data_IF_743515294468
#
_entry.id   IF_743515294468
#
_cell.length_a   1.000
_cell.length_b   1.000
_cell.length_c   1.000
_cell.angle_alpha   90.00
_cell.angle_beta   90.00
_cell.angle_gamma   90.00
#
_symmetry.space_group_name_H-M   'P 1'
#
loop_
_entity.id
_entity.type
_entity.pdbx_description
1 polymer ?
#
# COMPACT_ATOMS: atom_id res chain seq x y z
N UNK A 1 62.80 52.69 160.09
CA UNK A 1 61.73 53.73 160.19
C UNK A 1 60.81 53.91 161.09
N UNK A 2 60.83 55.36 160.93
CA UNK A 2 60.10 55.65 162.11
C UNK A 2 58.39 55.43 161.96
N UNK A 3 57.41 55.40 162.44
CA UNK A 3 55.75 54.95 162.65
C UNK A 3 55.29 56.12 161.70
N UNK A 4 55.18 57.57 162.02
CA UNK A 4 55.03 58.57 161.45
C UNK A 4 55.78 58.83 159.77
N UNK A 5 56.55 58.30 159.51
CA UNK A 5 56.92 58.24 157.67
C UNK A 5 56.33 57.28 157.19
N UNK A 6 56.18 56.20 157.80
CA UNK A 6 54.74 55.24 157.37
C UNK A 6 53.72 55.42 156.82
N UNK A 7 53.23 56.61 157.72
CA UNK A 7 51.74 57.17 157.43
C UNK A 7 51.99 58.23 156.21
N UNK A 8 52.89 58.74 156.17
CA UNK A 8 53.36 60.00 154.87
C UNK A 8 53.42 59.72 153.65
N UNK A 9 54.14 58.13 153.40
CA UNK A 9 54.70 57.58 152.54
C UNK A 9 54.03 56.69 152.23
N UNK A 10 52.59 56.25 152.30
CA UNK A 10 52.14 55.01 151.69
C UNK A 10 51.82 54.37 150.72
N UNK A 11 52.46 55.44 149.76
CA UNK A 11 52.19 55.07 148.02
C UNK A 11 53.80 54.05 148.26
N UNK A 12 54.66 54.48 148.50
CA UNK A 12 56.27 54.69 148.74
C UNK A 12 56.35 53.00 149.71
N UNK A 13 55.92 52.93 150.87
CA UNK A 13 55.66 51.88 151.43
C UNK A 13 54.45 50.83 150.57
N UNK A 14 53.65 50.96 150.33
CA UNK A 14 52.97 49.93 149.12
C UNK A 14 53.87 49.81 147.58
N UNK A 15 54.35 50.58 147.38
CA UNK A 15 55.54 49.73 146.64
C UNK A 15 56.36 49.19 147.13
N UNK A 16 57.46 49.52 148.35
CA UNK A 16 58.11 48.65 148.68
C UNK A 16 57.74 47.60 149.54
N UNK A 17 56.76 47.23 149.59
CA UNK A 17 55.58 45.94 149.86
C UNK A 17 55.60 45.65 149.56
N UNK A 18 55.07 45.92 147.88
CA UNK A 18 54.74 45.05 146.70
C UNK A 18 56.33 44.60 146.06
N UNK A 19 57.27 45.38 145.98
CA UNK A 19 58.45 45.13 145.60
C UNK A 19 58.84 43.98 146.76
N UNK A 20 59.27 43.92 147.77
CA UNK A 20 59.73 42.85 148.84
C UNK A 20 58.80 41.84 148.58
N UNK A 21 57.64 42.11 148.73
CA UNK A 21 56.55 40.69 148.88
C UNK A 21 56.95 40.17 146.88
N UNK A 22 56.77 41.12 146.19
CA UNK A 22 57.01 40.37 144.28
C UNK A 22 58.70 39.84 144.27
N UNK A 23 59.66 40.02 145.35
CA UNK A 23 60.77 39.49 145.30
C UNK A 23 60.62 38.34 146.39
N UNK A 24 60.11 37.98 147.14
CA UNK A 24 60.11 36.92 147.76
C UNK A 24 58.84 35.83 147.25
N UNK A 25 57.52 36.13 146.90
CA UNK A 25 57.16 35.42 145.50
C UNK A 25 57.75 35.10 144.55
N UNK A 26 58.59 35.80 143.88
CA UNK A 26 59.41 35.46 142.61
C UNK A 26 60.11 34.63 143.49
N UNK A 27 60.65 35.03 144.68
CA UNK A 27 61.83 33.54 145.33
C UNK A 27 61.03 32.17 145.77
N UNK A 28 60.19 32.59 146.11
CA UNK A 28 59.29 31.41 146.30
C UNK A 28 58.36 31.14 145.07
N UNK A 29 58.99 31.24 143.62
CA UNK A 29 58.09 30.79 142.56
C UNK A 29 56.65 30.76 142.18
N UNK A 30 55.84 31.75 143.38
CA UNK A 30 54.49 31.63 142.75
C UNK A 30 53.94 33.22 141.66
N UNK A 31 54.96 33.90 141.78
CA UNK A 31 54.48 34.44 140.44
C UNK A 31 54.96 33.92 139.17
N UNK A 32 55.40 32.46 138.54
CA UNK A 32 55.49 32.00 137.91
C UNK A 32 54.62 30.73 137.72
N UNK A 33 54.26 30.55 138.85
CA UNK A 33 53.27 29.43 138.76
C UNK A 33 51.77 30.06 138.32
N UNK A 34 51.45 31.17 138.71
CA UNK A 34 49.76 32.44 138.46
C UNK A 34 50.36 32.24 137.33
N UNK A 35 51.09 33.04 136.92
CA UNK A 35 50.96 33.29 134.99
C UNK A 35 50.99 32.15 133.91
N UNK A 36 51.85 30.88 134.79
CA UNK A 36 51.97 29.39 133.76
C UNK A 36 50.10 29.15 134.28
N UNK A 37 49.48 29.12 134.85
CA UNK A 37 48.08 28.54 135.12
C UNK A 37 47.84 29.26 134.83
N UNK A 38 47.19 30.62 134.57
CA UNK A 38 46.96 32.02 133.01
C UNK A 38 46.93 31.75 132.15
N UNK A 39 47.86 31.60 131.41
CA UNK A 39 49.08 30.83 130.29
C UNK A 39 47.89 29.81 129.62
N UNK A 40 47.97 28.59 130.69
CA UNK A 40 47.06 27.48 130.18
C UNK A 40 45.73 27.68 129.95
N UNK A 41 44.85 28.67 130.79
CA UNK A 41 43.30 28.41 130.87
C UNK A 41 43.44 29.38 129.21
N UNK A 42 43.77 30.38 129.06
CA UNK A 42 44.25 31.40 128.35
C UNK A 42 44.46 30.79 126.98
N UNK A 43 44.61 29.70 126.55
CA UNK A 43 45.06 28.89 125.68
C UNK A 43 44.11 28.01 125.47
N UNK A 44 43.51 27.71 126.42
CA UNK A 44 42.47 26.54 126.27
C UNK A 44 41.24 27.39 126.08
N UNK A 45 41.06 28.13 126.40
CA UNK A 45 40.01 29.31 125.85
C UNK A 45 40.23 29.91 124.37
N UNK A 46 40.89 30.32 123.76
CA UNK A 46 41.38 30.65 122.75
C UNK A 46 41.66 29.64 121.47
N UNK A 47 41.74 28.44 121.69
CA UNK A 47 41.68 26.78 120.98
C UNK A 47 40.08 26.80 121.10
N UNK A 48 39.29 26.96 121.85
CA UNK A 48 37.98 26.61 122.10
C UNK A 48 37.43 27.12 121.31
N UNK A 49 37.19 29.13 120.89
CA UNK A 49 37.16 30.31 120.46
C UNK A 49 37.81 29.93 118.83
N UNK A 50 38.77 29.23 118.63
CA UNK A 50 39.01 28.98 117.17
C UNK A 50 38.58 27.70 116.72
N UNK A 51 38.14 26.11 117.62
CA UNK A 51 37.63 25.56 117.37
C UNK A 51 35.73 25.69 117.06
N UNK A 52 35.26 26.56 117.61
CA UNK A 52 34.23 27.29 117.75
C UNK A 52 34.16 28.14 116.19
N UNK A 53 34.88 28.79 115.79
CA UNK A 53 34.81 29.62 114.64
C UNK A 53 34.79 28.45 113.91
N UNK A 54 35.70 27.99 113.83
CA UNK A 54 36.61 26.58 112.43
C UNK A 54 35.15 25.86 112.07
N UNK A 55 34.11 25.51 113.35
CA UNK A 55 32.66 25.06 112.75
C UNK A 55 32.24 25.56 112.42
N UNK A 56 31.55 26.97 112.83
CA UNK A 56 30.86 27.63 112.74
C UNK A 56 31.11 28.04 111.30
N UNK A 57 31.89 28.39 111.12
CA UNK A 57 32.36 28.77 109.47
C UNK A 57 32.38 26.73 108.41
N UNK A 58 32.54 26.17 109.22
CA UNK A 58 32.21 24.37 108.30
C UNK A 58 30.87 24.79 108.01
N UNK A 59 29.88 24.82 109.15
CA UNK A 59 28.01 25.04 109.35
C UNK A 59 27.79 26.16 108.54
N UNK A 60 28.45 27.10 108.35
CA UNK A 60 28.10 28.54 107.09
C UNK A 60 28.38 28.01 105.83
N UNK A 61 29.56 27.17 105.57
CA UNK A 61 29.87 26.69 104.29
C UNK A 61 28.93 25.60 103.54
N UNK A 62 29.02 24.75 104.88
CA UNK A 62 27.76 23.39 104.47
C UNK A 62 26.47 23.67 103.92
N UNK A 63 25.81 24.54 104.74
CA UNK A 63 24.61 25.46 104.55
C UNK A 63 24.26 26.04 103.28
N UNK A 64 25.92 27.01 102.95
CA UNK A 64 25.78 28.19 101.86
C UNK A 64 25.69 26.40 100.53
N UNK A 65 26.46 25.63 100.64
CA UNK A 65 26.81 24.37 99.76
C UNK A 65 24.89 23.79 99.28
N UNK A 66 24.82 23.61 100.49
CA UNK A 66 23.26 22.98 100.44
C UNK A 66 22.16 24.05 99.70
N UNK A 67 22.09 25.08 99.91
CA UNK A 67 21.40 25.83 99.66
C UNK A 67 21.79 26.28 98.07
N UNK A 68 23.30 26.49 97.74
CA UNK A 68 23.15 26.36 96.02
C UNK A 68 23.08 25.07 95.46
N UNK A 69 23.01 24.19 96.03
CA UNK A 69 22.77 22.84 95.65
C UNK A 69 21.03 22.57 95.08
N UNK A 70 20.60 23.08 96.52
CA UNK A 70 18.97 23.22 96.20
C UNK A 70 18.60 24.54 94.57
N UNK A 71 19.00 25.42 94.90
CA UNK A 71 19.10 26.46 93.97
C UNK A 71 19.61 26.29 92.67
N UNK A 72 20.65 25.24 91.94
CA UNK A 72 21.15 24.83 91.12
C UNK A 72 20.00 23.93 90.23
N UNK A 73 19.50 22.67 91.37
CA UNK A 73 18.26 21.87 91.04
C UNK A 73 17.48 22.62 90.68
N UNK A 74 16.56 23.58 91.06
CA UNK A 74 15.65 24.65 90.62
C UNK A 74 15.56 24.88 89.85
N UNK A 75 17.09 25.47 89.10
CA UNK A 75 17.50 25.84 87.83
C UNK A 75 17.05 24.98 86.49
N UNK A 76 17.92 23.79 87.02
CA UNK A 76 18.33 22.75 85.72
C UNK A 76 16.87 22.24 85.22
N UNK A 77 15.71 22.08 86.72
CA UNK A 77 14.43 21.60 86.53
C UNK A 77 13.77 22.63 85.43
N UNK A 78 13.87 23.82 85.82
CA UNK A 78 13.13 24.98 85.39
C UNK A 78 13.84 25.14 83.62
N UNK A 79 14.78 25.02 84.14
CA UNK A 79 15.57 24.90 82.11
C UNK A 79 15.27 23.89 81.43
N UNK A 80 15.58 22.39 81.91
CA UNK A 80 14.90 21.22 81.32
C UNK A 80 13.36 21.55 81.25
N UNK A 81 12.16 21.82 81.50
CA UNK A 81 11.05 22.03 81.36
C UNK A 81 10.91 23.22 80.44
N UNK A 82 11.53 23.82 80.66
CA UNK A 82 11.82 25.62 79.10
C UNK A 82 12.18 24.64 77.84
N UNK A 83 13.38 23.85 78.05
CA UNK A 83 13.79 23.20 76.78
C UNK A 83 12.90 22.34 76.18
N UNK A 84 12.34 21.41 76.75
CA UNK A 84 11.29 20.62 76.46
C UNK A 84 9.91 20.85 75.92
N UNK A 85 9.27 22.21 76.51
CA UNK A 85 8.97 23.18 75.86
C UNK A 85 9.10 23.74 74.23
N UNK A 86 10.42 24.32 74.78
CA UNK A 86 10.91 24.96 73.40
C UNK A 86 10.87 23.62 72.24
N UNK A 87 11.43 22.38 72.55
CA UNK A 87 11.29 21.39 71.54
C UNK A 87 9.78 21.27 70.95
N UNK A 88 9.19 20.41 71.77
CA UNK A 88 7.44 20.21 71.80
C UNK A 88 6.60 21.37 71.17
N UNK A 89 7.11 22.75 71.25
CA UNK A 89 6.68 23.83 70.45
C UNK A 89 7.52 23.62 68.86
N UNK A 90 8.58 23.50 68.85
CA UNK A 90 9.05 23.60 67.41
C UNK A 90 8.91 21.91 67.20
N UNK A 91 8.32 20.86 67.39
CA UNK A 91 7.81 19.82 66.78
C UNK A 91 6.61 20.17 66.31
N UNK A 92 5.48 20.82 67.11
CA UNK A 92 4.43 21.13 66.58
C UNK A 92 4.28 21.82 64.86
N UNK A 93 4.90 23.10 65.43
CA UNK A 93 5.31 24.21 64.52
C UNK A 93 5.99 23.02 63.09
N UNK A 94 6.46 22.23 63.39
CA UNK A 94 7.64 21.66 61.68
C UNK A 94 6.11 20.67 61.57
N UNK A 95 4.98 20.16 62.49
CA UNK A 95 4.19 19.27 61.95
C UNK A 95 3.19 20.28 61.23
N UNK A 96 3.15 21.34 61.46
CA UNK A 96 1.73 22.36 61.12
C UNK A 96 2.62 22.37 59.52
N UNK A 97 3.70 23.10 60.00
CA UNK A 97 4.44 23.47 58.30
C UNK A 97 4.35 22.40 57.19
N UNK A 98 4.69 21.01 57.80
CA UNK A 98 4.80 20.40 56.59
C UNK A 98 2.92 20.01 56.73
N UNK A 99 2.19 19.86 57.09
CA UNK A 99 0.76 19.95 56.69
C UNK A 99 0.31 21.17 55.95
N UNK A 100 0.59 22.53 56.32
CA UNK A 100 0.34 23.49 55.38
C UNK A 100 1.10 23.19 54.08
N UNK A 101 2.06 22.85 54.06
CA UNK A 101 2.75 22.93 52.66
C UNK A 101 2.14 21.48 51.78
N UNK A 102 2.02 20.14 52.74
CA UNK A 102 1.32 19.45 51.83
C UNK A 102 -0.09 19.91 51.46
N UNK A 103 -0.88 20.58 51.64
CA UNK A 103 -2.19 20.77 51.61
C UNK A 103 -2.13 22.13 50.63
N UNK A 104 -1.23 22.90 50.90
CA UNK A 104 -0.56 23.90 49.07
C UNK A 104 -0.30 23.09 47.87
N UNK A 105 0.75 21.88 48.29
CA UNK A 105 1.31 21.71 47.26
C UNK A 105 0.02 20.53 46.58
N UNK A 106 -0.97 20.26 47.20
CA UNK A 106 -2.23 19.39 46.66
C UNK A 106 -3.00 20.37 45.81
N UNK A 107 -2.96 21.51 46.40
CA UNK A 107 -4.13 22.85 46.13
C UNK A 107 -3.03 23.11 44.31
N UNK A 108 -2.01 23.12 44.78
CA UNK A 108 -1.27 23.51 43.37
C UNK A 108 -1.40 22.56 42.39
N UNK A 109 -0.92 21.43 43.03
CA UNK A 109 -1.04 19.79 41.80
C UNK A 109 -2.89 20.09 41.18
N UNK A 110 -3.88 20.28 42.36
CA UNK A 110 -5.27 20.28 41.66
C UNK A 110 -5.52 21.26 41.05
N UNK A 111 -5.16 22.53 41.10
CA UNK A 111 -5.37 23.44 39.99
C UNK A 111 -4.47 22.70 38.53
N UNK A 112 -2.99 22.91 38.40
CA UNK A 112 -2.44 22.54 37.67
C UNK A 112 -3.19 21.48 36.58
N UNK A 113 -4.02 20.09 37.60
CA UNK A 113 -5.02 18.87 36.68
C UNK A 113 -6.16 19.89 36.28
N UNK A 114 -6.56 20.71 37.05
CA UNK A 114 -7.71 21.44 36.22
C UNK A 114 -7.64 21.63 34.91
N UNK A 115 -6.59 22.60 35.27
CA UNK A 115 -6.03 23.43 33.93
C UNK A 115 -6.09 22.33 32.58
N UNK A 116 -5.05 21.64 32.77
CA UNK A 116 -4.74 20.38 32.07
C UNK A 116 -6.28 20.13 31.64
N UNK A 117 -7.13 19.34 32.48
CA UNK A 117 -8.29 19.18 31.77
C UNK A 117 -9.33 20.05 30.68
N UNK A 118 -9.06 21.52 31.65
CA UNK A 118 -9.75 22.38 30.81
C UNK A 118 -8.54 22.77 29.10
N UNK A 119 -7.87 22.52 29.27
CA UNK A 119 -7.15 22.45 28.20
C UNK A 119 -7.03 20.84 26.98
N UNK A 120 -7.68 20.01 27.60
CA UNK A 120 -7.94 18.99 27.02
C UNK A 120 -9.42 19.07 26.23
N UNK A 121 -10.16 19.63 26.81
CA UNK A 121 -11.38 19.83 26.48
C UNK A 121 -11.65 20.71 25.63
N UNK A 122 -10.89 22.08 25.69
CA UNK A 122 -10.56 22.74 24.66
C UNK A 122 -10.09 22.00 23.20
N UNK A 123 -9.13 21.60 22.94
CA UNK A 123 -8.07 20.56 22.16
C UNK A 123 -9.35 19.33 21.44
N UNK A 124 -10.14 18.91 22.39
CA UNK A 124 -11.36 17.99 21.86
C UNK A 124 -12.44 18.46 21.08
N UNK A 125 -12.74 19.92 21.92
CA UNK A 125 -13.72 20.51 20.88
C UNK A 125 -12.94 21.87 19.44
N UNK A 126 -11.71 21.70 19.65
CA UNK A 126 -11.34 22.11 18.39
C UNK A 126 -10.88 21.38 17.87
N UNK A 127 -10.57 20.09 18.01
CA UNK A 127 -10.62 18.81 16.72
C UNK A 127 -11.76 18.69 16.16
N UNK A 128 -13.36 18.56 16.81
CA UNK A 128 -14.33 18.74 16.48
C UNK A 128 -14.90 19.58 15.60
N UNK A 129 -14.61 20.70 15.85
CA UNK A 129 -14.05 21.95 15.13
C UNK A 129 -13.46 21.98 13.62
N UNK A 130 -12.31 21.24 13.79
CA UNK A 130 -11.88 20.58 12.28
C UNK A 130 -12.40 19.15 11.76
N UNK A 131 -12.89 18.89 12.35
CA UNK A 131 -13.69 17.30 11.36
C UNK A 131 -14.96 18.14 10.97
N UNK A 132 -15.61 19.12 11.40
CA UNK A 132 -16.68 19.58 10.93
C UNK A 132 -16.55 20.37 9.50
N UNK A 133 -15.55 20.81 9.70
CA UNK A 133 -14.73 21.63 8.40
C UNK A 133 -14.62 20.89 7.61
N UNK A 134 -13.50 20.03 8.02
CA UNK A 134 -13.02 18.92 6.96
C UNK A 134 -14.29 18.20 5.98
N UNK A 135 -14.87 17.71 7.04
CA UNK A 135 -16.77 17.22 6.46
C UNK A 135 -17.59 18.19 5.82
N UNK A 136 -17.35 19.36 6.13
CA UNK A 136 -17.60 20.60 5.44
C UNK A 136 -17.13 20.51 4.00
N UNK A 137 -15.63 20.72 3.84
CA UNK A 137 -14.96 20.42 2.73
C UNK A 137 -15.74 18.97 1.32
N UNK A 138 -15.50 18.23 2.23
CA UNK A 138 -15.45 16.73 1.19
C UNK A 138 -17.05 16.68 0.70
N UNK A 139 -17.93 17.33 1.35
CA UNK A 139 -19.52 17.11 1.33
C UNK A 139 -19.78 18.61 0.11
N UNK A 140 -18.50 19.59 0.02
CA UNK A 140 -18.52 20.68 -1.33
C UNK A 140 -17.79 19.82 -1.91
N UNK A 141 -16.92 19.90 -2.23
CA UNK A 141 -15.96 18.88 -3.53
C UNK A 141 -16.99 18.02 -3.77
N UNK A 142 -17.54 16.87 -3.05
CA UNK A 142 -18.68 15.82 -3.81
C UNK A 142 -19.65 16.26 -4.30
N UNK A 143 -20.43 17.49 -4.14
CA UNK A 143 -21.49 18.44 -5.25
C UNK A 143 -20.71 18.95 -6.42
N UNK A 144 -19.39 19.29 -5.90
CA UNK A 144 -18.72 19.56 -7.26
C UNK A 144 -18.22 18.66 -8.43
N UNK A 145 -17.85 17.58 -7.58
CA UNK A 145 -17.80 16.46 -8.62
C UNK A 145 -19.58 15.61 -9.02
N UNK A 146 -20.61 16.00 -8.32
CA UNK A 146 -21.49 15.25 -8.70
C UNK A 146 -21.88 16.71 -10.18
N UNK A 147 -21.63 18.12 -9.96
CA UNK A 147 -21.81 19.39 -10.76
C UNK A 147 -20.89 18.83 -12.04
N UNK A 148 -19.77 18.37 -11.86
CA UNK A 148 -19.14 18.70 -12.81
C UNK A 148 -19.07 17.08 -13.91
N UNK A 149 -19.79 15.86 -13.03
CA UNK A 149 -19.72 14.65 -14.00
C UNK A 149 -21.71 14.73 -14.89
N UNK A 150 -22.42 15.41 -13.82
CA UNK A 150 -24.00 16.14 -14.47
C UNK A 150 -23.35 16.54 -15.65
N UNK A 151 -22.37 18.03 -16.14
CA UNK A 151 -21.90 18.60 -16.88
C UNK A 151 -21.28 17.81 -18.33
N UNK A 152 -20.00 16.88 -17.64
CA UNK A 152 -20.00 15.83 -18.84
C UNK A 152 -20.73 15.04 -19.26
N UNK A 153 -21.50 14.62 -18.52
CA UNK A 153 -22.37 13.56 -19.06
C UNK A 153 -23.57 14.48 -20.39
N UNK A 154 -24.11 15.74 -20.06
CA UNK A 154 -24.81 16.35 -20.98
C UNK A 154 -23.81 16.65 -21.73
N UNK A 155 -22.54 17.12 -21.57
CA UNK A 155 -21.90 18.04 -23.13
C UNK A 155 -21.00 16.69 -24.09
N UNK A 156 -20.45 15.67 -22.89
CA UNK A 156 -19.66 14.79 -23.58
C UNK A 156 -20.40 13.31 -23.76
N UNK A 157 -21.12 12.77 -22.91
CA UNK A 157 -21.97 11.20 -23.14
C UNK A 157 -22.85 11.58 -24.01
N UNK A 158 -24.15 12.39 -23.86
CA UNK A 158 -25.06 12.54 -25.01
C UNK A 158 -25.01 13.19 -26.29
N UNK A 159 -24.02 13.65 -26.66
CA UNK A 159 -23.51 13.62 -28.04
C UNK A 159 -22.62 12.34 -28.40
N UNK A 160 -22.03 11.90 -27.60
CA UNK A 160 -21.35 10.93 -28.17
C UNK A 160 -22.40 9.69 -28.52
N UNK A 161 -23.35 9.36 -27.49
CA UNK A 161 -24.76 8.72 -28.06
C UNK A 161 -25.65 8.63 -28.76
N UNK A 162 -25.20 9.94 -28.94
CA UNK A 162 -26.49 10.66 -30.25
C UNK A 162 -25.55 10.10 -31.36
N UNK A 163 -24.10 10.10 -31.61
CA UNK A 163 -23.55 10.05 -32.59
C UNK A 163 -23.62 8.60 -32.65
N UNK A 164 -23.13 7.87 -31.46
CA UNK A 164 -22.78 6.50 -31.74
C UNK A 164 -24.26 5.93 -32.31
N UNK A 165 -25.66 5.99 -31.70
CA UNK A 165 -26.82 5.80 -32.58
C UNK A 165 -27.14 6.10 -33.83
N UNK A 166 -26.11 7.40 -34.27
CA UNK A 166 -26.58 7.70 -35.63
C UNK A 166 -26.05 6.95 -36.56
N UNK A 167 -24.82 6.59 -36.00
CA UNK A 167 -23.96 6.20 -36.66
C UNK A 167 -24.11 4.41 -37.05
N UNK A 168 -24.85 4.08 -35.68
CA UNK A 168 -24.95 2.28 -35.82
C UNK A 168 -26.55 2.19 -37.22
N UNK A 169 -27.08 3.20 -36.90
CA UNK A 169 -28.28 3.42 -37.78
C UNK A 169 -28.10 3.19 -39.46
N UNK A 170 -26.97 4.22 -39.39
CA UNK A 170 -26.13 4.44 -41.05
C UNK A 170 -25.63 3.37 -41.57
N UNK A 171 -24.81 2.31 -40.77
CA UNK A 171 -24.20 1.45 -40.92
C UNK A 171 -25.15 0.05 -40.83
N UNK A 172 -26.82 0.05 -39.86
CA UNK A 172 -27.68 -0.86 -40.42
C UNK A 172 -27.96 -0.86 -41.56
N UNK A 173 -28.55 0.63 -41.95
CA UNK A 173 -29.31 0.93 -43.09
C UNK A 173 -28.33 0.28 -44.18
N UNK A 174 -27.28 0.92 -44.22
CA UNK A 174 -25.83 0.20 -45.29
C UNK A 174 -25.93 -1.19 -45.50
N UNK A 175 -25.79 -2.11 -44.38
CA UNK A 175 -25.68 -3.31 -44.38
C UNK A 175 -27.12 -3.73 -44.91
N UNK A 176 -28.16 -3.38 -44.63
CA UNK A 176 -29.69 -3.50 -45.14
C UNK A 176 -29.62 -3.43 -46.29
N UNK A 177 -29.42 -1.95 -47.14
CA UNK A 177 -29.03 -2.02 -48.28
C UNK A 177 -28.16 -2.64 -49.33
N UNK A 178 -27.18 -3.08 -48.97
CA UNK A 178 -25.99 -4.13 -49.54
C UNK A 178 -26.42 -5.36 -49.50
N UNK A 179 -27.41 -6.26 -48.69
CA UNK A 179 -28.33 -7.04 -48.62
C UNK A 179 -29.37 -7.05 -49.98
N UNK A 180 -30.33 -6.28 -49.52
CA UNK A 180 -31.22 -5.88 -50.85
C UNK A 180 -30.61 -5.71 -52.37
N UNK A 181 -29.69 -5.11 -51.89
CA UNK A 181 -28.93 -5.17 -53.73
C UNK A 181 -28.28 -6.44 -53.93
N UNK A 182 -27.83 -6.86 -53.16
CA UNK A 182 -27.22 -8.69 -53.57
C UNK A 182 -28.32 -9.69 -53.65
N UNK A 183 -29.72 -9.45 -53.08
CA UNK A 183 -30.46 -9.91 -53.13
C UNK A 183 -31.67 -9.82 -54.72
N UNK A 184 -31.41 -9.02 -54.55
CA UNK A 184 -32.65 -7.74 -56.22
C UNK A 184 -31.36 -8.58 -57.08
N UNK A 185 -30.07 -8.36 -56.90
CA UNK A 185 -29.40 -8.83 -58.18
C UNK A 185 -28.91 -10.37 -58.60
N UNK A 186 -29.48 -11.12 -57.02
CA UNK A 186 -29.52 -13.07 -57.47
C UNK A 186 -30.57 -13.12 -57.83
N UNK A 187 -32.24 -12.48 -57.50
CA UNK A 187 -33.17 -12.84 -58.17
C UNK A 187 -33.14 -12.54 -59.70
N UNK A 188 -32.94 -11.21 -59.92
CA UNK A 188 -32.74 -10.97 -61.17
C UNK A 188 -31.48 -11.84 -62.15
N UNK A 189 -30.72 -12.48 -61.71
CA UNK A 189 -29.97 -13.54 -62.07
C UNK A 189 -30.20 -14.77 -62.35
N UNK A 190 -31.48 -15.32 -61.60
CA UNK A 190 -31.91 -15.97 -61.63
C UNK A 190 -33.30 -16.30 -62.59
N UNK A 191 -33.59 -15.12 -62.63
CA UNK A 191 -34.89 -14.97 -63.66
C UNK A 191 -34.25 -14.60 -64.96
N UNK A 192 -33.16 -13.88 -64.81
CA UNK A 192 -32.49 -14.55 -66.65
C UNK A 192 -32.26 -15.75 -66.96
N UNK A 193 -31.50 -16.43 -65.65
CA UNK A 193 -31.07 -17.66 -66.49
C UNK A 193 -32.16 -18.68 -66.60
N UNK A 194 -33.48 -18.62 -65.75
CA UNK A 194 -34.56 -19.28 -66.05
C UNK A 194 -35.34 -18.79 -67.40
N UNK A 195 -35.45 -18.03 -68.39
CA UNK A 195 -35.24 -17.29 -69.50
C UNK A 195 -34.51 -17.65 -70.12
N UNK A 196 -33.00 -17.46 -70.01
CA UNK A 196 -32.20 -18.28 -70.64
C UNK A 196 -32.67 -19.64 -70.88
N UNK A 197 -32.90 -20.34 -69.78
CA UNK A 197 -33.33 -21.79 -69.84
C UNK A 197 -34.48 -22.28 -71.29
N UNK A 198 -35.39 -21.80 -70.54
CA UNK A 198 -36.67 -21.73 -70.91
C UNK A 198 -36.59 -20.91 -72.34
N UNK A 199 -35.60 -20.45 -73.05
CA UNK A 199 -35.38 -19.97 -74.79
C UNK A 199 -34.53 -21.44 -74.95
N UNK A 200 -33.53 -21.87 -74.55
CA UNK A 200 -32.82 -23.05 -74.40
C UNK A 200 -33.50 -24.23 -75.25
N UNK A 201 -34.30 -24.79 -73.66
CA UNK A 201 -35.21 -25.34 -74.20
C UNK A 201 -36.55 -25.42 -75.35
N UNK A 202 -36.55 -24.34 -75.36
CA UNK A 202 -37.94 -24.18 -76.67
C UNK A 202 -36.85 -24.41 -78.18
N UNK A 203 -35.74 -23.98 -78.11
CA UNK A 203 -35.17 -23.77 -79.22
C UNK A 203 -35.18 -25.59 -79.68
N UNK A 204 -34.27 -26.09 -77.87
CA UNK A 204 -33.81 -27.28 -78.24
C UNK A 204 -35.10 -28.36 -78.81
N UNK A 205 -36.32 -27.89 -78.61
CA UNK A 205 -37.45 -28.88 -78.80
C UNK A 205 -37.59 -28.39 -80.05
N UNK A 206 -37.78 -27.35 -80.76
CA UNK A 206 -37.80 -26.58 -82.20
C UNK A 206 -37.19 -27.69 -83.03
N UNK A 207 -36.03 -27.81 -82.19
CA UNK A 207 -34.66 -28.48 -83.52
C UNK A 207 -34.90 -29.72 -83.32
N UNK A 208 -35.03 -30.60 -82.14
CA UNK A 208 -35.65 -31.61 -81.92
C UNK A 208 -37.33 -32.24 -83.01
N UNK A 209 -38.00 -31.11 -82.96
CA UNK A 209 -39.31 -31.40 -84.05
C UNK A 209 -38.92 -31.09 -85.12
N UNK A 210 -38.16 -30.12 -85.41
CA UNK A 210 -37.23 -30.26 -87.30
C UNK A 210 -36.93 -31.32 -87.52
N UNK A 211 -35.68 -31.78 -86.53
CA UNK A 211 -34.68 -33.13 -86.79
C UNK A 211 -35.72 -34.40 -87.03
N UNK A 212 -36.86 -34.25 -86.32
CA UNK A 212 -37.82 -35.21 -86.22
C UNK A 212 -39.14 -35.36 -87.92
N UNK A 213 -39.30 -34.09 -87.90
CA UNK A 213 -39.76 -34.12 -88.99
C UNK A 213 -38.99 -34.13 -90.51
N UNK A 214 -37.65 -33.69 -90.39
CA UNK A 214 -36.52 -34.31 -91.90
C UNK A 214 -36.90 -35.83 -91.64
N UNK A 215 -36.46 -36.25 -90.58
CA UNK A 215 -36.28 -37.95 -90.59
C UNK A 215 -37.36 -38.92 -90.54
N UNK A 216 -38.35 -38.17 -90.81
CA UNK A 216 -39.32 -38.71 -91.05
C UNK A 216 -39.53 -38.61 -92.40
N UNK A 217 -39.73 -37.39 -92.89
CA UNK A 217 -39.53 -36.86 -94.35
C UNK A 217 -38.44 -37.70 -95.34
N UNK A 218 -37.52 -37.89 -94.97
CA UNK A 218 -36.48 -39.34 -95.07
C UNK A 218 -36.64 -40.37 -95.03
N UNK A 219 -38.09 -41.16 -94.51
CA UNK A 219 -38.72 -42.47 -94.67
C UNK A 219 -39.27 -42.55 -95.42
N UNK A 220 -40.26 -41.30 -96.13
CA UNK A 220 -41.10 -41.32 -96.75
C UNK A 220 -40.55 -41.26 -98.00
N UNK A 221 -38.93 -40.75 -98.40
CA UNK A 221 -37.82 -40.43 -99.42
C UNK A 221 -37.17 -41.75 -99.55
N UNK A 222 -37.51 -43.18 -99.13
CA UNK A 222 -37.03 -44.29 -99.06
C UNK A 222 -36.22 -44.64 -100.22
N UNK A 223 -36.86 -44.46 -101.55
CA UNK A 223 -36.46 -44.86 -102.92
C UNK A 223 -35.44 -43.70 -103.40
N UNK A 224 -35.97 -42.38 -103.09
CA UNK A 224 -35.23 -41.31 -103.63
C UNK A 224 -34.09 -40.50 -102.84
N UNK A 225 -33.77 -40.84 -101.62
CA UNK A 225 -32.53 -40.62 -100.67
C UNK A 225 -31.24 -41.11 -100.97
N UNK A 226 -31.71 -42.17 -101.41
CA UNK A 226 -30.41 -43.50 -102.08
C UNK A 226 -30.22 -42.85 -103.39
N UNK A 227 -30.76 -42.03 -104.25
CA UNK A 227 -30.19 -41.63 -105.67
C UNK A 227 -29.75 -39.83 -105.29
N UNK A 228 -30.30 -39.49 -103.94
CA UNK A 228 -29.74 -38.11 -103.83
C UNK A 228 -28.42 -38.57 -102.79
N UNK A 229 -28.27 -39.11 -101.99
CA UNK A 229 -26.39 -39.88 -101.55
C UNK A 229 -26.17 -39.79 -102.58
N UNK A 230 -26.23 -41.01 -104.03
CA UNK A 230 -25.52 -41.04 -105.16
C UNK A 230 -24.87 -39.91 -105.76
N UNK A 231 -26.04 -38.91 -106.28
CA UNK A 231 -26.25 -37.79 -107.28
C UNK A 231 -25.33 -36.89 -105.80
N UNK A 232 -24.80 -37.04 -104.64
CA UNK A 232 -24.10 -35.94 -104.02
C UNK A 232 -22.63 -37.10 -103.49
N UNK A 233 -22.73 -37.77 -103.80
CA UNK A 233 -20.76 -38.68 -103.76
C UNK A 233 -20.76 -38.34 -105.41
N UNK A 234 -21.05 -38.19 -106.03
CA UNK A 234 -20.64 -38.06 -107.76
C UNK A 234 -19.46 -36.97 -107.54
N UNK A 235 -20.16 -36.08 -107.17
CA UNK A 235 -18.63 -34.95 -107.39
C UNK A 235 -18.07 -35.05 -106.55
N UNK A 236 -17.61 -35.78 -105.11
CA UNK A 236 -16.51 -36.17 -104.69
C UNK A 236 -15.90 -37.23 -105.07
N UNK A 237 -16.20 -38.19 -105.20
CA UNK A 237 -15.51 -39.04 -106.03
C UNK A 237 -15.07 -38.47 -107.33
N UNK A 238 -15.46 -37.75 -108.18
CA UNK A 238 -15.20 -36.92 -109.28
C UNK A 238 -13.72 -36.19 -108.81
N UNK A 239 -14.10 -35.28 -107.40
CA UNK A 239 -13.06 -34.33 -107.16
C UNK A 239 -11.77 -34.97 -106.34
N UNK A 240 -12.41 -35.88 -106.20
CA UNK A 240 -10.72 -36.79 -105.47
C UNK A 240 -10.12 -37.48 -106.49
N UNK A 241 -10.41 -37.93 -107.74
CA UNK A 241 -9.95 -38.50 -108.85
C UNK A 241 -9.58 -37.02 -109.38
N UNK A 242 -10.09 -35.74 -109.79
CA UNK A 242 -9.35 -34.79 -110.28
C UNK A 242 -8.48 -34.17 -109.49
N UNK A 243 -8.40 -33.72 -108.36
CA UNK A 243 -7.40 -33.73 -107.06
C UNK A 243 -6.16 -34.72 -107.52
N UNK A 244 -6.16 -36.57 -107.62
CA UNK A 244 -4.65 -36.86 -107.62
C UNK A 244 -4.84 -36.41 -109.29
N UNK A 245 -5.33 -36.41 -110.04
CA UNK A 245 -4.60 -35.55 -112.00
C UNK A 245 -4.06 -34.54 -111.81
N UNK A 246 -4.66 -33.19 -110.76
CA UNK A 246 -4.56 -32.08 -111.21
C UNK A 246 -3.09 -31.85 -109.87
N UNK A 247 -2.58 -32.22 -108.83
CA UNK A 247 -1.56 -32.63 -108.07
C UNK A 247 -0.50 -32.69 -108.98
N UNK A 248 -0.38 -33.80 -110.15
CA UNK A 248 0.88 -33.74 -110.74
C UNK A 248 1.39 -32.56 -111.63
N UNK A 249 2.31 -31.83 -110.75
CA UNK A 249 2.48 -30.49 -111.42
C UNK A 249 4.20 -30.73 -112.41
N UNK A 250 4.33 -31.92 -112.28
CA UNK A 250 5.72 -32.65 -113.58
C UNK A 250 5.57 -34.19 -113.43
N UNK A 251 5.66 -34.65 -114.67
CA UNK A 251 6.01 -36.35 -114.72
C UNK A 251 7.20 -36.04 -115.29
N UNK A 252 8.50 -35.60 -114.70
CA UNK A 252 9.84 -36.16 -115.58
C UNK A 252 10.36 -36.95 -116.28
N UNK A 253 9.92 -37.99 -117.17
CA UNK A 253 10.05 -39.00 -117.97
C UNK A 253 11.40 -38.66 -118.21
N UNK A 254 12.04 -39.52 -117.60
CA UNK A 254 13.62 -39.30 -117.57
C UNK A 254 13.76 -40.78 -119.25
N UNK A 255 13.68 -40.56 -120.05
CA UNK A 255 13.92 -41.64 -121.09
C UNK A 255 15.47 -41.69 -121.70
N UNK A 256 15.98 -42.62 -121.01
CA UNK A 256 17.34 -42.51 -121.38
C UNK A 256 17.26 -43.66 -123.03
N UNK A 257 17.18 -43.18 -123.77
CA UNK A 257 17.30 -43.82 -125.52
C UNK A 257 16.55 -44.65 -126.14
N UNK A 258 15.61 -44.35 -127.06
CA UNK A 258 15.30 -45.55 -128.44
C UNK A 258 14.23 -45.67 -128.21
N UNK A 259 13.26 -44.97 -128.53
CA UNK A 259 11.87 -45.71 -129.46
C UNK A 259 10.43 -45.14 -128.63
N UNK A 260 9.62 -44.92 -129.28
CA UNK A 260 8.38 -43.93 -129.72
C UNK A 260 8.27 -43.38 -128.32
N UNK A 261 7.67 -42.35 -128.54
CA UNK A 261 6.98 -41.22 -126.73
C UNK A 261 5.70 -41.20 -127.03
N UNK A 262 4.50 -41.32 -126.65
CA UNK A 262 3.40 -41.01 -126.44
C UNK A 262 2.31 -41.73 -126.05
N UNK A 263 0.83 -41.05 -125.51
CA UNK A 263 -0.63 -41.57 -124.92
C UNK A 263 -0.45 -42.79 -124.76
N UNK A 264 0.18 -43.85 -125.75
CA UNK A 264 -0.27 -44.93 -125.68
C UNK A 264 0.08 -45.80 -124.44
N UNK A 265 1.01 -46.04 -124.02
CA UNK A 265 1.29 -46.55 -122.15
C UNK A 265 0.74 -46.03 -121.89
N UNK A 266 0.36 -44.72 -121.26
CA UNK A 266 -0.92 -43.99 -120.54
C UNK A 266 -2.04 -44.78 -120.52
N UNK A 267 -2.74 -45.06 -121.82
CA UNK A 267 -3.78 -45.68 -121.74
C UNK A 267 -3.71 -46.85 -121.04
N UNK A 268 -2.51 -47.80 -121.77
CA UNK A 268 -2.33 -48.86 -121.74
C UNK A 268 -2.35 -49.58 -120.09
N UNK A 269 -1.56 -48.33 -119.28
CA UNK A 269 -1.40 -48.69 -117.73
C UNK A 269 -2.44 -47.98 -116.61
N UNK A 270 -3.14 -47.43 -117.68
CA UNK A 270 -4.67 -46.94 -116.81
C UNK A 270 -5.83 -48.19 -116.99
N UNK A 271 -5.68 -48.63 -118.34
CA UNK A 271 -6.73 -49.91 -118.38
C UNK A 271 -6.07 -51.33 -117.95
N UNK A 272 -4.95 -51.48 -117.26
CA UNK A 272 -4.51 -52.27 -116.32
C UNK A 272 -4.50 -51.96 -114.69
N UNK A 273 -4.77 -51.34 -114.26
CA UNK A 273 -5.27 -50.69 -113.19
C UNK A 273 -6.77 -50.81 -112.69
N UNK A 274 -7.64 -50.54 -114.44
CA UNK A 274 -8.96 -50.54 -114.25
C UNK A 274 -9.20 -52.01 -113.73
N UNK A 275 -8.94 -52.76 -114.85
CA UNK A 275 -8.95 -54.13 -114.31
C UNK A 275 -8.90 -55.00 -113.00
N UNK A 276 -7.84 -54.28 -112.42
CA UNK A 276 -7.62 -54.81 -110.79
C UNK A 276 -8.00 -54.32 -110.05
N UNK A 277 -8.93 -53.11 -110.64
CA UNK A 277 -9.80 -52.48 -109.07
C UNK A 277 -10.64 -53.44 -108.46
N UNK A 278 -11.46 -54.70 -108.96
CA UNK A 278 -12.20 -55.41 -108.71
C UNK A 278 -11.85 -56.65 -107.44
N UNK A 279 -10.62 -56.70 -108.03
CA UNK A 279 -9.96 -57.73 -107.08
C UNK A 279 -9.12 -56.84 -106.07
N UNK A 280 -9.13 -55.31 -105.52
CA UNK A 280 -8.07 -54.55 -105.06
C UNK A 280 -9.60 -54.36 -103.68
N UNK A 281 -10.47 -54.12 -104.47
CA UNK A 281 -11.83 -54.02 -103.45
C UNK A 281 -12.45 -55.01 -102.68
N UNK A 282 -11.63 -56.36 -103.24
CA UNK A 282 -12.35 -57.67 -102.51
C UNK A 282 -11.23 -58.29 -101.61
N UNK A 283 -10.32 -57.69 -101.53
CA UNK A 283 -8.95 -57.69 -100.78
C UNK A 283 -9.01 -56.63 -99.31
N UNK A 284 -9.69 -55.71 -99.39
CA UNK A 284 -9.34 -54.65 -98.74
C UNK A 284 -10.94 -54.51 -97.45
N UNK A 285 -12.46 -54.81 -98.52
CA UNK A 285 -13.49 -54.62 -98.20
C UNK A 285 -14.09 -56.63 -97.21
N UNK A 286 -13.61 -57.45 -97.81
CA UNK A 286 -14.41 -58.86 -98.08
C UNK A 286 -15.60 -59.13 -98.73
N UNK A 287 -16.09 -58.27 -99.45
CA UNK A 287 -16.82 -58.12 -100.21
C UNK A 287 -17.01 -58.04 -102.11
N UNK A 288 -17.70 -59.14 -102.46
CA UNK A 288 -17.50 -59.70 -103.59
C UNK A 288 -18.37 -59.05 -104.65
N UNK A 289 -18.52 -57.57 -105.07
CA UNK A 289 -19.21 -56.79 -106.21
C UNK A 289 -19.55 -57.61 -107.01
N UNK A 290 -18.99 -58.44 -107.44
CA UNK A 290 -19.69 -59.12 -108.87
C UNK A 290 -20.88 -60.52 -108.73
N UNK A 291 -21.16 -60.66 -107.13
CA UNK A 291 -22.06 -61.34 -106.74
C UNK A 291 -23.41 -60.66 -106.03
N UNK A 292 -23.51 -59.28 -105.85
CA UNK A 292 -24.77 -58.31 -105.74
C UNK A 292 -24.87 -57.83 -106.99
N UNK A 293 -24.59 -57.84 -107.75
CA UNK A 293 -25.66 -57.31 -109.01
C UNK A 293 -26.66 -58.38 -109.36
N UNK A 294 -26.35 -59.50 -109.31
CA UNK A 294 -26.95 -60.85 -109.95
C UNK A 294 -28.43 -61.11 -109.10
N UNK A 295 -28.57 -60.46 -107.97
CA UNK A 295 -29.66 -60.76 -107.17
C UNK A 295 -30.36 -59.23 -106.86
N UNK A 296 -30.84 -58.75 -107.47
CA UNK A 296 -31.81 -57.57 -107.52
C UNK A 296 -33.19 -58.21 -107.81
#
# INVERSE_FOLDING_TARGET
MSVEDIYKNRKLFNSRVFEVASKDLCNLGLQGYLKALGMSRTAEVQRDARIGEALAQQESQIQKALALEELMKAKYANDTLVAQANRDFEQQKAAYDQEVMTKKAEADLAYELQSCKIKQKIKEEQMEIVVVERQGRINVEEQEIQRTEKRLEATVKQPAEAEKFRLETIAAAQRKKTVLEAEAKAESKHLQGEAEAFAIEAKAKAKAASMHYQAEAYKEFQNAAVLDLYLKAIPQIVGSVSSSLSNVKSVKMVSSGGSEVGAQKLTEEVMNISNNIPEMVKTMTGVDLRKSVRAA
#
